data_IF_265233501526
#
_entry.id   IF_265233501526
#
_cell.length_a   1.000
_cell.length_b   1.000
_cell.length_c   1.000
_cell.angle_alpha   90.00
_cell.angle_beta   90.00
_cell.angle_gamma   90.00
#
_symmetry.space_group_name_H-M   'P 1'
#
loop_
_entity.id
_entity.type
_entity.pdbx_description
1 polymer ?
#
# COMPACT_ATOMS: atom_id res chain seq x y z
N UNK A 1 -1.55 11.69 -37.80
CA UNK A 1 -2.05 11.34 -36.28
C UNK A 1 -1.50 10.04 -36.61
N UNK A 2 -0.63 10.18 -35.12
CA UNK A 2 -0.22 8.82 -34.63
C UNK A 2 -1.24 7.34 -34.82
N UNK A 3 -0.61 6.49 -35.24
CA UNK A 3 -1.29 4.93 -35.01
C UNK A 3 -1.84 4.66 -34.11
N UNK A 4 -2.95 3.99 -33.67
CA UNK A 4 -3.11 3.18 -32.43
C UNK A 4 -1.92 2.42 -31.85
N UNK A 5 -0.82 2.01 -32.51
CA UNK A 5 0.11 1.26 -31.44
C UNK A 5 1.32 2.61 -31.64
N UNK A 6 1.19 3.38 -31.76
CA UNK A 6 2.18 4.48 -31.40
C UNK A 6 1.36 4.88 -30.35
N UNK A 7 0.51 5.30 -30.35
CA UNK A 7 -0.42 5.67 -29.34
C UNK A 7 -0.10 4.99 -27.89
N UNK A 8 -0.27 3.90 -28.31
CA UNK A 8 -0.01 2.46 -27.43
C UNK A 8 1.52 2.46 -26.54
N UNK A 9 2.11 2.95 -27.08
CA UNK A 9 3.43 3.08 -26.65
C UNK A 9 4.03 4.18 -25.97
N UNK A 10 3.65 5.04 -26.55
CA UNK A 10 3.69 6.90 -26.28
C UNK A 10 2.79 6.66 -24.75
N UNK A 11 1.42 5.92 -24.51
CA UNK A 11 0.85 6.55 -23.34
C UNK A 11 1.39 5.15 -22.25
N UNK A 12 2.40 4.10 -22.89
CA UNK A 12 2.74 3.30 -22.06
C UNK A 12 3.86 4.16 -21.02
N UNK A 13 4.49 4.62 -21.68
CA UNK A 13 5.45 6.00 -21.42
C UNK A 13 5.16 6.56 -20.53
N UNK A 14 4.13 7.98 -20.64
CA UNK A 14 3.67 8.38 -19.61
C UNK A 14 2.99 8.08 -18.44
N UNK A 15 2.40 6.60 -18.52
CA UNK A 15 1.99 6.13 -17.55
C UNK A 15 3.13 5.30 -16.44
N UNK A 16 4.35 4.99 -17.49
CA UNK A 16 5.27 4.21 -16.05
C UNK A 16 6.20 5.61 -15.33
N UNK A 17 6.03 6.54 -16.44
CA UNK A 17 6.79 7.87 -15.96
C UNK A 17 5.83 8.20 -14.70
N UNK A 18 4.67 8.31 -14.78
CA UNK A 18 3.58 8.94 -14.05
C UNK A 18 3.49 7.71 -12.19
N UNK A 19 3.76 6.78 -12.87
CA UNK A 19 4.40 5.64 -11.31
C UNK A 19 5.31 6.06 -10.36
N UNK A 20 6.78 6.81 -11.09
CA UNK A 20 7.32 7.26 -10.66
C UNK A 20 7.07 8.73 -10.26
N UNK A 21 6.81 9.31 -10.93
CA UNK A 21 6.84 10.51 -10.49
C UNK A 21 4.93 11.62 -10.14
N UNK A 22 4.50 10.16 -9.72
CA UNK A 22 2.53 10.73 -9.44
C UNK A 22 2.40 11.63 -9.78
N UNK A 23 2.81 12.26 -11.07
CA UNK A 23 2.42 13.87 -11.37
C UNK A 23 1.41 13.37 -12.76
N UNK A 24 0.11 13.85 -12.43
CA UNK A 24 -0.92 13.57 -13.28
C UNK A 24 -0.99 14.68 -14.38
N UNK A 25 -0.35 15.65 -14.21
CA UNK A 25 -0.01 16.74 -14.84
C UNK A 25 0.51 16.70 -16.62
N UNK A 26 1.64 15.49 -16.25
CA UNK A 26 2.61 15.29 -17.15
C UNK A 26 1.31 14.23 -18.14
N UNK A 27 0.77 13.33 -17.64
CA UNK A 27 0.10 12.44 -18.16
C UNK A 27 -1.50 13.19 -19.17
N UNK A 28 -1.79 14.38 -18.63
CA UNK A 28 -2.58 14.79 -19.11
C UNK A 28 -2.17 15.65 -20.21
N UNK A 29 -1.11 16.44 -20.55
CA UNK A 29 -0.31 17.51 -21.34
C UNK A 29 0.33 15.75 -21.69
N UNK A 30 0.91 14.87 -22.01
CA UNK A 30 1.05 13.94 -23.18
C UNK A 30 -0.56 13.51 -23.88
N UNK A 31 -1.38 13.16 -23.20
CA UNK A 31 -2.56 13.02 -24.41
C UNK A 31 -2.65 14.08 -25.08
N UNK A 32 -3.13 15.17 -24.41
CA UNK A 32 -3.74 16.06 -25.41
C UNK A 32 -2.42 16.81 -26.31
N UNK A 33 -1.21 16.55 -26.08
CA UNK A 33 0.30 16.40 -27.18
C UNK A 33 -0.13 15.42 -28.37
N UNK A 34 -0.42 14.36 -27.88
CA UNK A 34 -1.05 12.84 -28.61
C UNK A 34 -2.11 13.87 -30.08
N UNK A 35 -2.89 14.16 -29.37
CA UNK A 35 -4.26 14.60 -29.75
C UNK A 35 -4.55 13.93 -31.00
N UNK A 36 -4.86 12.31 -30.25
CA UNK A 36 -5.70 11.27 -30.76
C UNK A 36 -6.69 10.78 -30.13
N UNK A 37 -7.97 11.73 -30.25
CA UNK A 37 -9.22 12.00 -28.99
C UNK A 37 -9.83 10.51 -29.53
N UNK A 38 -9.89 10.35 -31.08
CA UNK A 38 -10.09 8.80 -30.98
C UNK A 38 -9.96 7.54 -30.50
N UNK A 39 -8.42 7.61 -29.68
CA UNK A 39 -7.66 6.25 -29.12
C UNK A 39 -8.52 6.59 -27.79
N UNK A 40 -8.51 7.99 -27.15
CA UNK A 40 -8.83 7.74 -25.65
C UNK A 40 -9.86 6.79 -25.07
N UNK A 41 -10.37 6.02 -25.16
CA UNK A 41 -11.05 4.80 -24.71
C UNK A 41 -10.19 3.39 -24.34
N UNK A 42 -8.49 3.66 -25.38
CA UNK A 42 -7.79 3.08 -24.62
C UNK A 42 -6.73 3.12 -23.84
N UNK A 43 -7.26 4.40 -22.62
CA UNK A 43 -6.17 4.81 -21.94
C UNK A 43 -6.79 4.00 -20.47
N UNK A 44 -7.98 3.90 -20.09
CA UNK A 44 -8.24 2.80 -19.31
C UNK A 44 -7.74 1.07 -18.98
N UNK A 45 -8.09 0.58 -20.45
CA UNK A 45 -7.45 -0.57 -20.61
C UNK A 45 -5.74 -0.36 -20.27
N UNK A 46 -5.31 0.12 -21.04
CA UNK A 46 -4.14 0.31 -20.74
C UNK A 46 -3.54 0.31 -19.31
N UNK A 47 -3.76 1.54 -18.74
CA UNK A 47 -3.41 2.04 -17.36
C UNK A 47 -3.71 0.99 -16.30
N UNK A 48 -5.03 0.31 -16.42
CA UNK A 48 -5.45 -0.97 -15.39
C UNK A 48 -4.20 -2.11 -16.18
N UNK A 49 -4.24 -2.33 -17.24
CA UNK A 49 -3.13 -3.60 -17.59
C UNK A 49 -1.63 -3.34 -16.48
N UNK A 50 -1.10 -2.00 -17.22
CA UNK A 50 0.07 -1.74 -16.72
C UNK A 50 0.23 -2.04 -14.95
N UNK A 51 -0.93 -1.68 -14.53
CA UNK A 51 -0.82 -2.14 -12.84
C UNK A 51 -1.25 -3.39 -12.55
N UNK A 52 -1.85 -4.18 -12.97
CA UNK A 52 -1.97 -5.78 -12.62
C UNK A 52 -0.76 -6.05 -11.94
N UNK A 53 0.36 -6.60 -12.64
CA UNK A 53 1.04 -7.10 -11.76
C UNK A 53 2.25 -6.28 -11.00
N UNK A 54 1.97 -5.04 -10.38
CA UNK A 54 2.61 -4.11 -9.57
C UNK A 54 1.43 -4.25 -8.31
N UNK A 55 2.31 -3.41 -7.37
CA UNK A 55 1.95 -3.33 -5.89
C UNK A 55 0.61 -2.46 -6.02
N UNK A 56 0.22 -2.19 -4.67
CA UNK A 56 -1.06 -1.80 -4.40
C UNK A 56 -0.69 0.27 -4.29
N UNK A 57 0.27 0.80 -4.58
CA UNK A 57 0.63 2.28 -4.84
C UNK A 57 0.23 2.15 -6.19
N UNK A 58 0.54 1.79 -7.59
CA UNK A 58 0.24 1.93 -8.37
C UNK A 58 -0.67 1.97 -8.74
N UNK A 59 -1.36 1.09 -8.54
CA UNK A 59 -2.78 0.31 -8.45
C UNK A 59 -4.04 1.92 -7.85
N UNK A 60 -3.59 2.64 -6.68
CA UNK A 60 -4.13 3.44 -6.27
C UNK A 60 -3.59 4.99 -7.29
N UNK A 61 -2.98 5.04 -7.77
CA UNK A 61 -2.05 5.89 -8.49
C UNK A 61 -3.18 6.17 -9.86
N UNK A 62 -3.27 4.42 -10.41
CA UNK A 62 -4.39 4.18 -11.60
C UNK A 62 -5.58 4.73 -11.08
N UNK A 63 -6.48 4.47 -10.03
CA UNK A 63 -7.64 5.21 -9.72
C UNK A 63 -7.56 6.35 -9.50
N UNK A 64 -7.09 7.14 -8.78
CA UNK A 64 -6.58 8.77 -8.99
C UNK A 64 -6.46 9.14 -10.49
N UNK A 65 -5.29 8.74 -11.33
CA UNK A 65 -5.07 8.82 -12.59
C UNK A 65 -6.78 8.99 -13.51
N UNK A 66 -7.50 7.79 -13.12
CA UNK A 66 -8.72 7.90 -14.20
C UNK A 66 -9.70 8.86 -13.49
N UNK A 67 -9.96 9.14 -12.07
CA UNK A 67 -10.77 10.36 -11.73
C UNK A 67 -10.41 11.73 -12.82
N UNK A 68 -8.72 12.16 -12.48
CA UNK A 68 -8.15 13.25 -12.43
C UNK A 68 -8.26 13.71 -14.03
N UNK A 69 -8.34 12.99 -14.69
CA UNK A 69 -8.84 12.17 -16.25
C UNK A 69 -10.16 12.61 -16.66
N UNK A 70 -11.19 12.46 -15.76
CA UNK A 70 -12.43 12.60 -15.75
C UNK A 70 -12.83 14.04 -15.22
N UNK A 71 -13.84 15.07 -15.98
CA UNK A 71 -14.39 14.59 -16.98
C UNK A 71 -13.80 15.14 -18.40
N UNK A 72 -12.32 15.33 -18.46
CA UNK A 72 -11.41 16.02 -19.54
C UNK A 72 -10.33 16.18 -19.13
N UNK A 73 -9.29 15.03 -20.07
CA UNK A 73 -9.46 14.71 -21.15
C UNK A 73 -10.30 13.44 -21.47
N UNK A 74 -11.12 12.88 -20.93
CA UNK A 74 -12.01 11.82 -20.65
C UNK A 74 -13.13 11.76 -20.57
N UNK A 75 -14.14 11.75 -21.68
CA UNK A 75 -15.35 11.22 -21.23
C UNK A 75 -15.78 10.61 -20.72
N UNK A 76 -17.20 10.34 -19.92
CA UNK A 76 -18.10 9.13 -19.45
C UNK A 76 -18.26 7.82 -20.65
N UNK A 77 -18.16 8.20 -21.78
CA UNK A 77 -17.58 6.85 -22.94
C UNK A 77 -16.60 6.54 -22.96
N UNK A 78 -15.50 7.24 -22.72
CA UNK A 78 -14.33 7.01 -23.29
C UNK A 78 -13.59 6.08 -21.94
N UNK A 79 -14.26 6.39 -20.81
CA UNK A 79 -13.71 5.55 -19.40
C UNK A 79 -15.01 4.07 -19.74
N UNK A 80 -16.17 4.25 -19.74
CA UNK A 80 -17.37 3.20 -20.09
C UNK A 80 -16.89 2.20 -21.38
N UNK A 81 -16.40 2.53 -22.01
CA UNK A 81 -15.55 2.01 -23.66
C UNK A 81 -14.24 1.10 -23.27
N UNK A 82 -13.67 2.07 -22.26
CA UNK A 82 -12.39 1.23 -22.29
C UNK A 82 -12.10 0.41 -20.92
N UNK A 83 -13.29 0.10 -19.92
CA UNK A 83 -13.45 -0.89 -19.07
C UNK A 83 -13.88 -1.47 -19.77
N UNK A 84 -15.20 -1.90 -20.82
CA UNK A 84 -15.60 -2.71 -21.80
C UNK A 84 -14.37 -3.65 -22.51
N UNK A 85 -13.79 -2.55 -22.95
CA UNK A 85 -12.40 -2.83 -24.01
C UNK A 85 -11.36 -3.75 -22.47
N UNK A 86 -11.11 -3.48 -21.66
CA UNK A 86 -10.40 -4.44 -20.18
C UNK A 86 -10.76 -5.93 -20.19
N UNK A 87 -12.93 -5.84 -20.07
CA UNK A 87 -13.12 -6.64 -19.69
C UNK A 87 -12.72 -7.63 -20.82
N UNK A 88 -12.87 -7.42 -21.69
CA UNK A 88 -13.02 -7.97 -23.15
C UNK A 88 -11.23 -8.80 -23.33
N UNK A 89 -10.73 -8.66 -22.12
CA UNK A 89 -8.96 -9.09 -22.53
C UNK A 89 -8.87 -9.71 -21.37
N UNK A 90 -9.79 -10.20 -20.20
CA UNK A 90 -9.13 -10.32 -19.18
C UNK A 90 -8.71 -11.59 -19.08
N UNK A 91 -9.29 -12.50 -19.84
CA UNK A 91 -8.99 -14.06 -20.47
C UNK A 91 -6.99 -13.78 -21.12
N UNK A 92 -6.94 -12.96 -22.25
CA UNK A 92 -5.14 -13.22 -22.11
C UNK A 92 -4.75 -12.49 -20.84
N UNK A 93 -4.87 -11.55 -20.16
CA UNK A 93 -4.49 -10.93 -18.94
C UNK A 93 -4.55 -12.07 -17.90
N UNK A 94 -5.76 -13.08 -17.76
CA UNK A 94 -5.48 -14.05 -17.00
C UNK A 94 -4.34 -15.17 -16.87
N UNK A 95 -3.83 -15.72 -18.05
CA UNK A 95 -3.07 -15.93 -18.19
C UNK A 95 -1.53 -15.84 -17.35
N UNK A 96 -1.60 -14.46 -17.77
CA UNK A 96 -0.14 -14.73 -16.75
C UNK A 96 0.15 -13.77 -15.47
N UNK A 97 -1.46 -13.31 -15.31
CA UNK A 97 -1.36 -12.78 -14.30
C UNK A 97 -2.81 -13.38 -12.65
N UNK A 98 -2.83 -14.74 -12.51
CA UNK A 98 -4.29 -15.32 -11.85
C UNK A 98 -5.32 -14.37 -11.25
N UNK A 99 -4.60 -12.93 -10.92
CA UNK A 99 -5.21 -12.11 -9.71
C UNK A 99 -5.90 -11.03 -10.21
N UNK A 100 -5.82 -11.15 -11.94
CA UNK A 100 -5.87 -9.59 -12.98
C UNK A 100 -7.72 -9.84 -12.96
N UNK A 101 -8.70 -10.84 -12.81
CA UNK A 101 -10.18 -10.65 -12.32
C UNK A 101 -10.27 -10.05 -11.19
N UNK A 102 -9.82 -10.36 -10.01
CA UNK A 102 -10.28 -9.65 -8.60
C UNK A 102 -9.90 -8.94 -8.24
N UNK A 103 -8.47 -8.58 -9.06
CA UNK A 103 -8.13 -6.47 -9.10
C UNK A 103 -8.66 -5.82 -10.18
N UNK A 104 -9.71 -6.15 -11.30
CA UNK A 104 -10.00 -5.43 -12.54
C UNK A 104 -11.65 -5.47 -11.45
N UNK A 105 -12.11 -6.18 -10.50
CA UNK A 105 -13.30 -5.97 -9.85
C UNK A 105 -13.29 -4.66 -8.98
N UNK A 106 -11.80 -4.36 -8.49
CA UNK A 106 -11.68 -3.77 -7.25
C UNK A 106 -11.64 -2.16 -8.19
N UNK A 107 -11.16 -2.42 -9.21
CA UNK A 107 -11.02 -0.97 -10.03
C UNK A 107 -12.30 -0.50 -10.64
N UNK A 108 -13.00 -1.68 -10.85
CA UNK A 108 -14.67 -0.83 -11.36
C UNK A 108 -15.41 -0.34 -9.83
N UNK A 109 -15.09 -1.12 -9.32
CA UNK A 109 -15.94 -0.88 -7.56
C UNK A 109 -15.45 0.89 -7.21
N UNK A 110 -14.13 1.19 -6.91
CA UNK A 110 -13.60 2.53 -7.24
C UNK A 110 -14.20 3.20 -8.09
N UNK A 111 -13.96 2.93 -9.50
CA UNK A 111 -14.09 3.51 -10.43
C UNK A 111 -16.12 4.49 -10.40
N UNK A 112 -16.70 3.33 -9.81
CA UNK A 112 -18.32 3.69 -9.35
C UNK A 112 -18.11 4.33 -8.37
N UNK A 113 -17.36 4.47 -7.16
CA UNK A 113 -17.43 5.41 -6.08
C UNK A 113 -16.85 6.71 -6.26
N UNK A 114 -15.71 7.63 -7.17
CA UNK A 114 -14.88 8.09 -7.60
C UNK A 114 -15.78 8.94 -8.84
N UNK A 115 -17.15 7.99 -9.12
CA UNK A 115 -18.10 8.88 -9.64
C UNK A 115 -17.21 8.85 -11.56
N UNK A 116 -16.72 8.12 -11.69
CA UNK A 116 -15.97 8.17 -12.93
C UNK A 116 -16.10 7.14 -14.09
N UNK A 117 -17.17 6.11 -13.56
CA UNK A 117 -18.13 4.97 -14.26
C UNK A 117 -19.58 5.14 -13.26
N UNK A 118 -20.86 5.25 -14.27
CA UNK A 118 -22.50 5.01 -13.49
C UNK A 118 -22.70 3.71 -12.99
N UNK A 119 -23.31 3.71 -11.97
CA UNK A 119 -23.37 2.31 -10.88
C UNK A 119 -24.38 1.07 -11.97
N UNK A 120 -25.14 1.81 -13.23
CA UNK A 120 -25.92 1.25 -14.20
C UNK A 120 -24.65 0.46 -15.18
N UNK A 121 -23.36 0.66 -15.12
CA UNK A 121 -22.61 0.04 -16.04
C UNK A 121 -22.36 -1.18 -15.63
N UNK A 122 -22.49 -1.80 -14.30
CA UNK A 122 -22.66 -2.89 -13.48
C UNK A 122 -23.72 -3.90 -13.63
N UNK A 123 -24.78 -3.34 -14.23
CA UNK A 123 -26.10 -3.65 -14.55
C UNK A 123 -26.38 -4.01 -15.77
N UNK A 124 -25.78 -3.04 -16.80
CA UNK A 124 -25.36 -3.31 -18.31
C UNK A 124 -24.79 -4.21 -19.39
N UNK A 125 -23.84 -4.99 -18.59
CA UNK A 125 -23.26 -6.06 -19.04
C UNK A 125 -24.34 -7.64 -19.23
N UNK A 126 -24.79 -7.30 -20.11
CA UNK A 126 -25.05 -8.71 -20.81
C UNK A 126 -25.00 -10.16 -20.22
N UNK A 127 -24.92 -10.52 -19.43
CA UNK A 127 -24.79 -12.14 -18.32
C UNK A 127 -23.82 -13.15 -19.53
N UNK A 128 -23.32 -12.90 -20.35
CA UNK A 128 -22.32 -13.68 -21.27
C UNK A 128 -21.06 -13.98 -21.03
N UNK A 129 -20.36 -13.16 -20.62
CA UNK A 129 -18.62 -12.96 -20.53
C UNK A 129 -18.07 -12.99 -19.59
N UNK A 130 -16.75 -12.98 -19.66
CA UNK A 130 -15.57 -13.15 -18.68
C UNK A 130 -15.83 -12.28 -17.09
N UNK A 131 -16.06 -11.41 -17.73
CA UNK A 131 -16.46 -10.01 -16.73
C UNK A 131 -17.62 -10.78 -15.77
N UNK A 132 -18.30 -11.74 -15.60
CA UNK A 132 -19.29 -11.52 -14.73
C UNK A 132 -18.61 -11.72 -13.60
N UNK A 133 -17.44 -12.94 -13.05
CA UNK A 133 -16.93 -12.97 -11.61
C UNK A 133 -16.36 -11.53 -11.35
N UNK A 134 -15.93 -10.31 -12.45
CA UNK A 134 -15.59 -9.25 -11.89
C UNK A 134 -16.54 -7.87 -11.63
N UNK A 135 -17.80 -7.94 -12.29
CA UNK A 135 -18.45 -7.55 -12.20
C UNK A 135 -19.58 -8.21 -10.41
N UNK A 136 -19.53 -8.88 -10.33
CA UNK A 136 -19.88 -9.96 -9.15
C UNK A 136 -19.13 -9.30 -7.52
N UNK A 137 -17.67 -9.70 -7.89
CA UNK A 137 -17.28 -8.93 -7.24
C UNK A 137 -17.33 -7.32 -6.87
N UNK A 138 -17.10 -6.49 -7.94
CA UNK A 138 -17.36 -4.75 -7.82
C UNK A 138 -18.92 -4.46 -7.27
N UNK A 139 -19.99 -5.86 -7.23
CA UNK A 139 -21.11 -5.12 -6.87
C UNK A 139 -21.24 -5.48 -5.39
N UNK A 140 -20.56 -6.64 -5.39
CA UNK A 140 -20.14 -7.61 -3.79
C UNK A 140 -19.31 -6.52 -3.00
N UNK A 141 -18.47 -5.52 -3.36
CA UNK A 141 -18.11 -4.29 -2.87
C UNK A 141 -19.06 -3.22 -2.35
N UNK A 142 -19.03 -2.75 -3.25
CA UNK A 142 -20.61 -1.62 -3.11
C UNK A 142 -21.48 -1.84 -2.30
N UNK A 143 -21.93 -3.23 -1.94
CA UNK A 143 -23.12 -3.47 -1.33
C UNK A 143 -22.89 -3.50 0.35
N UNK A 144 -21.48 -3.69 0.96
CA UNK A 144 -20.91 -3.69 2.02
C UNK A 144 -21.37 -1.93 2.76
N UNK A 145 -21.67 -2.18 3.74
CA UNK A 145 -21.61 -1.24 4.88
C UNK A 145 -20.52 -0.21 4.83
N UNK A 146 -20.61 1.04 4.97
CA UNK A 146 -19.48 2.24 4.56
C UNK A 146 -18.33 2.08 3.17
N UNK A 147 -19.14 1.24 2.32
CA UNK A 147 -18.90 1.05 1.30
C UNK A 147 -18.00 2.06 0.32
N UNK A 148 -18.15 3.47 0.57
CA UNK A 148 -17.34 4.47 0.25
C UNK A 148 -15.72 4.71 0.67
N UNK A 149 -16.23 4.73 1.98
CA UNK A 149 -14.94 4.80 2.96
C UNK A 149 -13.65 3.46 3.20
N UNK A 150 -14.45 2.51 2.86
CA UNK A 150 -13.57 1.29 2.60
C UNK A 150 -12.90 1.25 0.71
N UNK A 151 -14.03 1.57 -0.12
CA UNK A 151 -13.44 1.93 -1.12
C UNK A 151 -12.14 2.39 -1.42
N UNK A 152 -12.04 3.77 -0.94
CA UNK A 152 -11.11 4.71 -1.09
C UNK A 152 -10.14 4.34 -0.56
N UNK A 153 -9.94 3.09 0.06
CA UNK A 153 -8.37 2.50 0.98
C UNK A 153 -8.49 0.83 0.43
N UNK A 154 -9.56 0.55 -0.80
CA UNK A 154 -9.29 -0.69 -1.43
C UNK A 154 -8.16 -1.45 -1.60
N UNK A 155 -6.83 -0.50 -2.26
CA UNK A 155 -5.47 -1.18 -2.41
C UNK A 155 -4.76 -1.43 -1.21
N UNK A 156 -4.99 -0.90 0.26
CA UNK A 156 -4.15 -1.17 1.38
C UNK A 156 -3.54 -0.17 1.80
N UNK A 157 -3.01 -0.38 3.10
CA UNK A 157 -1.56 0.76 3.44
C UNK A 157 -0.42 1.11 2.35
N UNK A 158 -0.34 0.00 1.26
CA UNK A 158 1.15 0.31 0.69
C UNK A 158 0.47 0.96 -0.41
N UNK A 159 -0.69 1.85 -0.58
CA UNK A 159 -1.11 2.68 -1.61
C UNK A 159 -0.37 3.93 -1.65
N UNK A 160 0.43 4.45 -0.88
CA UNK A 160 1.34 5.68 -0.67
C UNK A 160 0.94 6.93 0.02
N UNK A 161 -0.02 6.24 0.94
CA UNK A 161 -0.73 7.31 1.85
C UNK A 161 0.15 7.78 2.47
N UNK A 162 -0.25 9.01 3.15
CA UNK A 162 0.69 9.70 4.08
C UNK A 162 1.13 9.10 5.50
N UNK A 163 2.65 9.07 5.34
CA UNK A 163 3.48 9.03 6.68
C UNK A 163 2.85 9.08 7.86
N UNK A 164 2.09 10.03 8.12
CA UNK A 164 1.04 9.88 9.67
C UNK A 164 0.23 9.09 9.79
N UNK A 165 -0.76 8.50 8.56
CA UNK A 165 -1.44 7.32 8.37
C UNK A 165 -1.05 5.71 8.67
N UNK A 166 -0.15 6.04 7.66
CA UNK A 166 1.09 4.26 7.62
C UNK A 166 1.26 4.28 9.00
N UNK A 167 1.73 5.55 10.18
CA UNK A 167 2.33 5.40 11.56
C UNK A 167 0.78 5.17 12.49
N UNK A 168 -0.74 5.20 12.25
CA UNK A 168 -1.48 4.92 12.77
C UNK A 168 -1.67 3.32 12.73
N UNK A 169 -1.94 2.65 10.92
CA UNK A 169 -2.00 1.35 10.67
C UNK A 169 -1.19 0.69 11.71
N UNK A 170 0.19 1.02 11.53
CA UNK A 170 1.48 0.38 12.34
C UNK A 170 1.08 0.15 13.71
N UNK A 171 0.44 1.11 14.37
CA UNK A 171 0.27 1.25 15.63
C UNK A 171 -1.30 0.35 16.14
N UNK A 172 -1.66 0.22 15.23
CA UNK A 172 -3.81 -0.41 14.90
C UNK A 172 -3.21 -1.91 14.67
N UNK A 173 -2.52 -2.38 13.76
CA UNK A 173 -1.49 -3.53 13.84
C UNK A 173 -0.91 -4.51 15.02
N UNK A 174 0.05 -3.67 15.64
CA UNK A 174 1.00 -3.77 16.75
C UNK A 174 0.47 -3.77 17.84
N UNK A 175 -1.03 -3.38 18.31
CA UNK A 175 -1.90 -3.72 18.96
C UNK A 175 -3.14 -4.43 19.47
N UNK A 176 -3.61 -4.74 17.76
CA UNK A 176 -4.15 -6.11 17.68
C UNK A 176 -3.49 -7.33 17.65
N UNK A 177 -2.32 -7.38 17.21
CA UNK A 177 -1.31 -8.62 17.77
C UNK A 177 -1.25 -8.81 19.17
N UNK A 178 -0.88 -7.72 19.88
CA UNK A 178 -1.30 -7.79 21.32
C UNK A 178 -2.21 -8.28 22.73
N UNK A 179 -2.84 -8.13 21.37
CA UNK A 179 -4.77 -8.40 21.99
C UNK A 179 -4.84 -9.79 21.14
N UNK A 180 -4.49 -10.82 20.60
CA UNK A 180 -5.18 -11.97 19.28
C UNK A 180 -3.68 -12.73 19.87
N UNK A 181 -2.46 -12.44 19.37
CA UNK A 181 -1.18 -13.02 19.57
C UNK A 181 -1.16 -13.99 18.18
N UNK A 182 -1.68 -13.39 17.12
CA UNK A 182 -1.56 -14.34 15.85
C UNK A 182 -0.85 -13.41 15.22
N UNK A 183 0.40 -14.20 15.28
CA UNK A 183 1.56 -14.49 14.48
C UNK A 183 1.63 -13.78 12.92
N UNK A 184 0.67 -15.08 12.47
CA UNK A 184 0.59 -14.89 11.04
C UNK A 184 -0.13 -14.23 10.09
N UNK A 185 -1.42 -13.45 11.31
CA UNK A 185 -1.96 -11.86 10.50
C UNK A 185 -1.14 -11.13 10.78
N UNK A 186 -0.28 -10.78 11.95
CA UNK A 186 0.56 -9.44 12.01
C UNK A 186 1.07 -9.79 10.85
N UNK A 187 2.25 -10.74 10.61
CA UNK A 187 2.79 -10.64 9.41
C UNK A 187 2.25 -10.72 8.17
N UNK A 188 0.67 -11.23 7.95
CA UNK A 188 0.37 -11.11 6.69
C UNK A 188 -0.41 -9.28 6.56
N UNK A 189 -0.55 -8.37 7.49
CA UNK A 189 -0.44 -7.29 7.62
C UNK A 189 0.35 -6.28 7.75
N UNK A 190 2.14 -6.65 8.16
CA UNK A 190 2.99 -5.97 7.89
C UNK A 190 3.90 -6.10 5.91
N UNK A 191 3.04 -7.19 5.55
CA UNK A 191 3.08 -7.66 4.08
C UNK A 191 2.45 -6.35 3.09
N UNK A 192 1.33 -6.62 3.63
CA UNK A 192 0.15 -5.94 2.86
C UNK A 192 0.60 -4.46 2.71
N UNK A 193 1.14 -4.10 3.86
CA UNK A 193 1.67 -2.31 4.07
C UNK A 193 2.94 -1.76 3.31
N UNK A 194 3.49 -3.36 2.58
CA UNK A 194 4.64 -3.16 1.39
C UNK A 194 5.17 -1.60 2.07
N UNK A 195 6.20 -1.25 2.95
CA UNK A 195 6.85 -0.48 3.48
C UNK A 195 8.01 -0.60 3.91
N UNK A 196 8.43 -1.43 3.05
CA UNK A 196 9.80 -2.15 3.58
C UNK A 196 11.12 -1.20 3.80
N UNK A 197 11.11 -0.22 3.71
CA UNK A 197 12.44 1.05 4.33
C UNK A 197 11.65 1.13 5.29
N UNK A 198 10.57 1.55 5.69
CA UNK A 198 9.95 2.03 7.06
C UNK A 198 9.64 1.39 8.08
N UNK A 199 10.16 0.23 7.81
CA UNK A 199 9.85 -0.83 8.96
C UNK A 199 10.59 -0.30 10.21
N UNK A 200 11.63 0.36 10.48
CA UNK A 200 12.27 0.38 11.24
C UNK A 200 11.11 1.46 12.38
N UNK A 201 10.33 2.04 12.06
CA UNK A 201 9.20 2.99 12.31
C UNK A 201 8.16 2.22 12.81
N UNK A 202 7.68 1.06 12.17
CA UNK A 202 7.37 -0.44 12.75
C UNK A 202 7.76 -0.73 14.15
N UNK A 203 9.79 -0.92 13.90
CA UNK A 203 10.30 -1.47 15.44
C UNK A 203 9.99 -0.74 16.39
N UNK A 204 10.46 0.69 16.00
CA UNK A 204 10.16 2.17 17.33
C UNK A 204 9.28 1.81 17.96
N UNK A 205 7.87 2.06 17.21
CA UNK A 205 6.62 1.85 17.51
C UNK A 205 6.63 0.79 18.53
N UNK A 206 6.42 -0.43 18.05
CA UNK A 206 6.50 -1.92 18.79
C UNK A 206 7.10 -2.00 19.73
N UNK A 207 7.86 -1.53 20.00
CA UNK A 207 8.79 -1.34 21.80
C UNK A 207 8.36 -0.39 22.90
N UNK A 208 8.03 1.13 21.50
CA UNK A 208 7.27 1.93 22.48
C UNK A 208 6.01 1.41 23.45
N UNK A 209 5.05 0.77 22.63
CA UNK A 209 3.60 0.32 22.77
C UNK A 209 4.03 -1.08 23.48
N UNK A 210 4.89 -1.90 23.61
CA UNK A 210 5.14 -3.07 24.96
C UNK A 210 5.56 -2.50 25.86
N UNK A 211 6.37 -1.47 25.85
CA UNK A 211 6.95 -0.84 27.42
C UNK A 211 5.79 -0.12 27.84
N UNK A 212 4.56 0.59 27.29
CA UNK A 212 3.49 0.92 27.63
C UNK A 212 2.62 0.08 28.37
N UNK A 213 2.20 -1.25 27.75
CA UNK A 213 1.30 -2.39 27.82
C UNK A 213 2.04 -3.49 28.67
N UNK A 214 3.13 -3.37 29.08
CA UNK A 214 3.53 -4.35 30.27
C UNK A 214 3.80 -5.86 29.00
N UNK A 215 3.98 -6.16 27.71
CA UNK A 215 3.92 -7.22 26.78
C UNK A 215 5.22 -7.34 26.22
N UNK A 216 6.79 -7.32 26.84
CA UNK A 216 7.93 -7.12 25.91
C UNK A 216 8.14 -8.49 25.29
N UNK A 217 8.03 -9.64 26.26
CA UNK A 217 8.01 -11.36 25.83
C UNK A 217 7.24 -11.00 24.19
N UNK A 218 6.15 -10.79 24.09
CA UNK A 218 5.55 -11.17 23.22
C UNK A 218 5.29 -10.71 21.54
N UNK A 219 5.82 -8.71 22.24
CA UNK A 219 6.44 -8.26 21.23
C UNK A 219 8.13 -8.35 20.39
N UNK A 220 8.28 -9.13 21.45
CA UNK A 220 9.94 -9.57 20.77
C UNK A 220 9.72 -10.86 19.99
N UNK A 221 8.75 -12.11 20.30
CA UNK A 221 8.32 -13.30 19.47
C UNK A 221 8.03 -12.46 18.14
N UNK A 222 7.03 -11.32 17.84
CA UNK A 222 6.25 -10.82 16.86
C UNK A 222 7.98 -10.77 16.17
N UNK A 223 8.41 -9.91 16.52
CA UNK A 223 10.01 -8.98 15.72
C UNK A 223 10.99 -10.49 15.32
N UNK A 224 10.92 -11.60 16.18
CA UNK A 224 11.60 -12.45 15.81
C UNK A 224 11.08 -13.12 15.09
N UNK A 225 9.86 -13.46 14.95
CA UNK A 225 9.17 -14.42 13.87
C UNK A 225 9.23 -13.39 12.68
N UNK A 226 9.00 -12.21 12.59
CA UNK A 226 9.27 -11.38 10.85
C UNK A 226 10.20 -11.53 10.66
N UNK A 227 11.68 -11.56 11.50
CA UNK A 227 13.19 -11.71 11.20
C UNK A 227 13.30 -13.23 10.41
N UNK A 228 12.57 -14.06 11.08
CA UNK A 228 12.91 -15.40 10.23
C UNK A 228 12.18 -15.56 9.49
N UNK A 229 11.15 -14.98 9.12
CA UNK A 229 10.49 -15.17 7.93
C UNK A 229 10.78 -14.37 6.66
N UNK A 230 11.85 -13.61 6.60
CA UNK A 230 12.35 -12.62 6.13
C UNK A 230 11.23 -11.40 5.59
N UNK A 231 10.45 -10.87 6.36
CA UNK A 231 9.52 -9.59 6.63
C UNK A 231 10.01 -8.52 6.87
N UNK A 232 10.58 -8.70 8.10
CA UNK A 232 11.54 -7.73 8.72
C UNK A 232 12.95 -7.74 8.33
N UNK A 233 13.72 -6.98 7.79
CA UNK A 233 15.33 -7.25 7.89
C UNK A 233 16.28 -6.87 9.18
N UNK A 234 17.09 -7.63 9.51
CA UNK A 234 18.25 -7.14 10.96
C UNK A 234 18.34 -5.48 10.55
N UNK A 235 18.56 -5.23 9.38
CA UNK A 235 19.02 -3.80 9.50
C UNK A 235 17.88 -2.30 9.72
N UNK A 236 16.89 -3.00 9.36
CA UNK A 236 15.73 -2.47 9.75
C UNK A 236 15.48 -1.95 11.33
N UNK A 237 15.55 -3.71 11.94
CA UNK A 237 15.58 -3.17 13.56
C UNK A 237 16.71 -3.10 14.06
N UNK A 238 17.48 -3.18 13.63
CA UNK A 238 19.35 -2.46 13.82
C UNK A 238 18.78 -0.45 13.86
N UNK A 239 18.39 0.35 12.94
CA UNK A 239 17.91 1.19 12.51
C UNK A 239 17.01 2.08 13.42
N UNK A 240 15.87 0.56 13.96
CA UNK A 240 14.44 0.70 14.91
C UNK A 240 15.29 1.03 16.06
N UNK A 241 15.84 0.46 16.38
CA UNK A 241 16.47 0.65 17.87
C UNK A 241 17.31 1.45 18.43
N UNK A 242 18.33 2.01 17.19
CA UNK A 242 18.81 3.40 17.10
C UNK A 242 17.85 4.68 17.15
N UNK A 243 16.99 4.72 16.21
CA UNK A 243 16.24 5.88 16.37
C UNK A 243 15.47 6.04 17.45
N UNK A 244 14.47 4.58 18.27
CA UNK A 244 13.97 5.07 19.54
C UNK A 244 15.03 5.34 20.81
N UNK A 245 16.21 4.75 21.17
CA UNK A 245 17.21 4.80 21.60
C UNK A 245 17.45 6.39 22.22
N UNK A 246 17.76 7.50 20.33
CA UNK A 246 17.37 8.69 20.31
C UNK A 246 16.84 9.43 21.19
N UNK A 247 15.59 9.27 21.21
CA UNK A 247 14.28 9.53 21.72
C UNK A 247 13.80 9.20 23.11
N UNK A 248 14.60 7.89 24.01
CA UNK A 248 14.19 7.25 25.00
C UNK A 248 14.62 8.54 26.36
N UNK A 249 14.94 9.13 26.36
CA UNK A 249 14.81 10.23 27.43
C UNK A 249 13.75 11.12 27.44
N UNK A 250 12.52 11.70 26.17
CA UNK A 250 11.43 12.00 26.03
C UNK A 250 10.40 10.66 26.59
N UNK A 251 10.74 9.34 26.01
CA UNK A 251 10.20 8.36 26.62
C UNK A 251 9.76 8.28 28.45
N UNK A 252 11.24 8.31 28.85
CA UNK A 252 11.01 8.44 30.18
C UNK A 252 10.24 9.46 31.34
N UNK A 253 9.76 10.15 30.52
CA UNK A 253 9.31 10.93 30.79
C UNK A 253 7.92 10.62 31.42
N UNK A 254 7.11 9.75 30.28
CA UNK A 254 5.62 9.17 30.62
C UNK A 254 5.87 7.60 30.69
N UNK A 255 7.27 7.14 30.85
CA UNK A 255 7.40 5.76 31.04
C UNK A 255 8.76 5.59 32.04
N UNK A 256 8.44 5.76 33.22
CA UNK A 256 10.13 6.08 34.05
C UNK A 256 11.20 4.55 33.98
N UNK A 257 10.21 3.89 33.66
CA UNK A 257 11.27 1.99 33.73
C UNK A 257 11.68 2.15 31.95
N UNK A 258 11.38 2.78 31.27
CA UNK A 258 11.62 2.97 29.80
C UNK A 258 12.90 2.81 29.52
N UNK A 259 14.43 3.44 30.69
CA UNK A 259 15.40 2.93 29.86
C UNK A 259 15.72 0.96 30.26
N UNK A 260 15.46 0.48 31.42
CA UNK A 260 15.53 -0.76 31.72
C UNK A 260 14.72 -2.00 30.98
N UNK A 261 13.05 -1.37 30.21
CA UNK A 261 12.64 -2.39 29.94
C UNK A 261 13.20 -2.00 28.16
N UNK A 262 13.69 -1.29 27.69
CA UNK A 262 14.42 -0.66 27.03
C UNK A 262 15.52 -2.05 25.99
N UNK A 263 16.42 -2.09 27.39
CA UNK A 263 17.73 -3.06 27.64
C UNK A 263 16.88 -4.87 27.33
N UNK A 264 16.22 -4.80 28.17
CA UNK A 264 15.66 -5.84 28.79
C UNK A 264 15.05 -6.30 26.79
N UNK A 265 14.18 -5.46 26.44
CA UNK A 265 13.54 -5.99 25.29
C UNK A 265 14.92 -5.99 23.93
N UNK A 266 15.84 -5.41 24.33
CA UNK A 266 16.96 -5.59 23.13
C UNK A 266 17.83 -6.81 23.19
N UNK A 267 18.30 -7.17 24.38
CA UNK A 267 18.42 -8.40 24.54
C UNK A 267 17.50 -9.97 24.35
N UNK A 268 16.12 -9.79 24.73
CA UNK A 268 15.19 -10.64 24.13
C UNK A 268 15.50 -11.02 22.41
N UNK A 269 15.20 -9.86 21.52
CA UNK A 269 15.49 -9.71 20.75
C UNK A 269 16.72 -10.33 19.67
N UNK A 270 18.00 -10.01 20.81
CA UNK A 270 19.08 -10.70 20.33
C UNK A 270 19.58 -11.70 19.99
N UNK A 271 18.66 -12.31 21.50
CA UNK A 271 18.74 -14.25 21.75
C UNK A 271 17.57 -14.61 20.50
N UNK A 272 16.39 -13.55 20.21
CA UNK A 272 15.41 -14.04 19.07
C UNK A 272 16.58 -14.36 17.71
N UNK A 273 17.32 -13.40 17.23
CA UNK A 273 18.60 -13.67 16.21
C UNK A 273 17.92 -12.53 15.39
N UNK A 274 17.70 -11.19 15.82
CA UNK A 274 17.01 -10.03 15.33
C UNK A 274 18.02 -8.85 14.64
N UNK A 275 19.44 -9.27 15.13
CA UNK A 275 20.12 -8.32 14.56
C UNK A 275 21.26 -8.78 13.76
N UNK A 276 21.91 -8.44 12.68
CA UNK A 276 22.68 -8.70 12.30
C UNK A 276 24.71 -9.11 13.01
N UNK A 277 25.25 -10.01 12.86
CA UNK A 277 26.33 -10.15 13.35
C UNK A 277 27.10 -9.10 13.69
N UNK A 278 27.31 -7.96 13.32
CA UNK A 278 27.98 -6.78 12.86
C UNK A 278 27.09 -5.41 13.89
N UNK A 279 25.79 -5.97 14.62
CA UNK A 279 25.37 -4.84 15.86
C UNK A 279 25.90 -4.46 16.44
N UNK A 280 26.28 -3.44 17.23
CA UNK A 280 26.53 -3.05 18.47
C UNK A 280 25.19 -2.05 19.32
N UNK A 281 25.02 -2.27 20.55
CA UNK A 281 24.05 -1.56 21.16
C UNK A 281 24.42 -0.17 21.17
N UNK A 282 23.20 0.73 20.99
CA UNK A 282 23.58 2.13 20.98
C UNK A 282 24.53 2.71 22.48
N UNK A 283 25.24 3.60 22.75
CA UNK A 283 26.36 3.43 23.74
C UNK A 283 25.31 4.72 24.35
N UNK A 284 25.22 5.16 26.02
CA UNK A 284 24.80 5.96 26.57
C UNK A 284 25.26 7.18 25.83
N UNK A 285 24.21 8.22 26.04
CA UNK A 285 25.03 9.40 25.20
C UNK A 285 25.74 10.27 26.48
N UNK A 286 27.29 10.76 26.45
CA UNK A 286 27.68 10.89 27.51
C UNK A 286 27.27 12.26 28.44
N UNK A 287 26.86 11.68 29.92
CA UNK A 287 26.28 12.69 31.07
C UNK A 287 27.18 14.19 30.56
N UNK A 288 26.67 14.82 30.25
CA UNK A 288 26.99 16.26 30.32
C UNK A 288 27.22 16.36 32.01
N UNK A 289 28.86 17.07 32.11
CA UNK A 289 28.61 17.44 33.91
C UNK A 289 27.99 18.62 34.22
N UNK A 290 26.95 18.26 35.25
CA UNK A 290 25.62 19.12 36.35
C UNK A 290 27.03 20.57 36.13
N UNK A 291 26.78 21.36 35.40
CA UNK A 291 26.80 22.84 35.88
C UNK A 291 26.60 23.10 37.28
N UNK A 292 27.43 22.92 38.48
CA UNK A 292 27.19 23.37 39.78
C UNK A 292 27.40 24.74 39.56
#
# INVERSE_FOLDING_TARGET
MLTLTEFKIQLDEAIKEYFDSADVTEVIQSLSDMRCLAYHPHVVKRAVSLSLDKGPRERELISRLLTELHPDPLTDANLSTGFELLLNSLDDLSIDIPDARPIVGCFLARAVVDEVVPPAFLSNANNTHPGELVIEKAVGLLSREHCNARLERIWGPGDGRPVAELKTVMDQLLKEYLQSRELDEAARCVREMNAPHFHHELVKRGIRICMEMGELDAMAALFSFLVKNAILSEHQVAKGISRLYKVLGDITLDVPSAPSLFTEFEAMIRDGGCFPPSYVSPAAPPVSPEEE
#
